data_IF_487592186675
#
_entry.id   IF_487592186675
#
_cell.length_a   1.000
_cell.length_b   1.000
_cell.length_c   1.000
_cell.angle_alpha   90.00
_cell.angle_beta   90.00
_cell.angle_gamma   90.00
#
_symmetry.space_group_name_H-M   'P 1'
#
loop_
_entity.id
_entity.type
_entity.pdbx_description
1 polymer ?
#
# COMPACT_ATOMS: atom_id res chain seq x y z
N UNK A 1 34.63 19.48 -12.22
CA UNK A 1 34.08 19.43 -13.68
C UNK A 1 32.60 19.98 -13.59
N UNK A 2 32.21 21.39 -14.18
CA UNK A 2 31.41 22.10 -14.14
C UNK A 2 30.27 21.24 -15.04
N UNK A 3 28.93 20.35 -14.47
CA UNK A 3 28.52 20.01 -15.37
C UNK A 3 27.38 21.47 -16.62
N UNK A 4 27.14 21.31 -17.45
CA UNK A 4 26.95 22.26 -18.47
C UNK A 4 25.18 22.31 -17.73
N UNK A 5 24.81 23.46 -18.06
CA UNK A 5 22.89 23.79 -16.85
C UNK A 5 22.30 23.01 -17.80
N UNK A 6 21.28 21.99 -17.21
CA UNK A 6 20.59 21.32 -17.98
C UNK A 6 19.27 22.35 -18.94
N UNK A 7 19.40 22.66 -19.93
CA UNK A 7 18.13 23.17 -20.65
C UNK A 7 17.04 22.92 -20.89
N UNK A 8 16.50 21.59 -20.71
CA UNK A 8 15.49 20.85 -20.61
C UNK A 8 15.32 20.26 -19.41
N UNK A 9 15.29 20.59 -18.08
CA UNK A 9 14.62 19.64 -17.13
C UNK A 9 13.28 18.27 -17.67
N UNK A 10 12.38 18.72 -18.27
CA UNK A 10 11.57 17.41 -18.18
C UNK A 10 12.06 16.42 -18.71
N UNK A 11 12.83 16.66 -20.07
CA UNK A 11 13.49 15.89 -21.05
C UNK A 11 14.49 15.21 -19.89
N UNK A 12 15.19 15.84 -19.17
CA UNK A 12 16.34 15.32 -18.80
C UNK A 12 16.18 13.86 -17.53
N UNK A 13 15.07 14.65 -16.76
CA UNK A 13 14.03 13.21 -16.01
C UNK A 13 13.42 12.48 -16.65
N UNK A 14 12.81 12.77 -17.38
CA UNK A 14 12.32 11.54 -18.46
C UNK A 14 13.31 10.67 -19.18
N UNK A 15 15.10 11.14 -19.51
CA UNK A 15 15.44 10.28 -19.72
C UNK A 15 16.37 9.48 -18.91
N UNK A 16 16.54 10.18 -17.16
CA UNK A 16 17.06 9.38 -16.55
C UNK A 16 15.79 7.97 -15.89
N UNK A 17 14.70 8.32 -15.99
CA UNK A 17 13.73 7.49 -15.67
C UNK A 17 13.79 6.10 -16.93
N UNK A 18 13.96 6.52 -18.43
CA UNK A 18 14.30 5.87 -18.94
C UNK A 18 15.16 4.74 -18.84
N UNK A 19 16.89 5.03 -18.26
CA UNK A 19 17.73 4.51 -18.29
C UNK A 19 17.46 3.55 -16.96
N UNK A 20 16.86 4.36 -15.87
CA UNK A 20 16.67 3.38 -14.68
C UNK A 20 15.37 2.13 -14.67
N UNK A 21 14.59 2.38 -15.93
CA UNK A 21 14.10 1.56 -16.63
C UNK A 21 14.16 -0.03 -16.91
N UNK A 22 15.57 0.56 -18.16
CA UNK A 22 16.35 -0.22 -18.72
C UNK A 22 17.59 -1.27 -17.52
N UNK A 23 17.95 -0.36 -16.51
CA UNK A 23 18.44 -1.05 -15.77
C UNK A 23 18.11 -1.95 -15.15
N UNK A 24 16.55 -1.93 -14.45
CA UNK A 24 16.26 -2.64 -13.60
C UNK A 24 15.10 -3.58 -14.34
N UNK A 25 15.25 -3.53 -16.08
CA UNK A 25 14.00 -4.20 -16.37
C UNK A 25 12.68 -4.25 -16.21
N UNK A 26 12.07 -2.82 -16.08
CA UNK A 26 10.60 -2.07 -15.57
C UNK A 26 10.66 -1.56 -16.86
N UNK A 27 8.88 -1.67 -16.90
CA UNK A 27 7.91 -0.53 -17.86
C UNK A 27 8.71 0.75 -17.49
N UNK A 28 8.97 1.61 -18.27
CA UNK A 28 9.56 3.19 -18.01
C UNK A 28 7.71 3.99 -18.00
N UNK A 29 6.81 3.39 -18.32
CA UNK A 29 5.68 4.47 -17.76
C UNK A 29 4.94 3.78 -16.11
N UNK A 30 5.67 2.74 -15.92
CA UNK A 30 4.81 2.04 -14.41
C UNK A 30 6.29 3.04 -13.50
N UNK A 31 7.90 3.36 -14.27
CA UNK A 31 8.59 3.84 -13.38
C UNK A 31 8.29 5.69 -13.76
N UNK A 32 7.34 6.24 -14.54
CA UNK A 32 6.89 7.34 -14.38
C UNK A 32 6.04 7.74 -13.87
N UNK A 33 5.01 6.63 -13.36
CA UNK A 33 3.61 6.63 -12.77
C UNK A 33 4.30 7.04 -11.05
N UNK A 34 5.04 5.69 -10.86
CA UNK A 34 5.85 5.87 -9.30
C UNK A 34 6.59 7.12 -8.96
N UNK A 35 7.05 7.86 -9.97
CA UNK A 35 7.62 9.13 -9.64
C UNK A 35 6.77 10.46 -9.51
N UNK A 36 5.86 10.17 -10.07
CA UNK A 36 4.48 10.59 -10.07
C UNK A 36 3.78 10.98 -8.69
N UNK A 37 3.34 9.50 -8.23
CA UNK A 37 3.10 9.38 -6.64
C UNK A 37 4.00 9.72 -6.11
N UNK A 38 5.73 9.66 -5.74
CA UNK A 38 6.88 10.42 -5.55
C UNK A 38 6.72 11.93 -4.97
N UNK A 39 6.56 12.60 -6.22
CA UNK A 39 6.72 13.55 -6.40
C UNK A 39 5.35 14.57 -5.72
N UNK A 40 4.48 13.85 -6.06
CA UNK A 40 2.58 13.97 -4.98
C UNK A 40 3.21 14.41 -3.61
N UNK A 41 3.54 12.65 -3.13
CA UNK A 41 4.08 12.73 -1.59
C UNK A 41 4.87 13.70 -1.25
N UNK A 42 5.82 14.07 -1.79
CA UNK A 42 6.79 15.24 -1.70
C UNK A 42 5.80 16.47 -1.64
N UNK A 43 5.29 17.02 -2.61
CA UNK A 43 4.18 18.18 -2.75
C UNK A 43 3.28 17.93 -0.88
N UNK A 44 2.33 16.96 -0.60
CA UNK A 44 1.63 16.64 -0.03
C UNK A 44 2.62 16.95 1.49
N UNK A 45 3.96 16.01 1.84
CA UNK A 45 4.77 15.99 2.84
C UNK A 45 4.89 18.02 3.08
N UNK A 46 5.07 18.78 2.28
CA UNK A 46 5.49 20.07 2.17
C UNK A 46 4.75 21.32 2.82
N UNK A 47 3.14 20.82 2.45
CA UNK A 47 2.05 21.30 2.66
C UNK A 47 1.29 21.62 3.91
N UNK A 48 1.16 22.39 4.32
CA UNK A 48 -0.18 22.55 5.63
C UNK A 48 -1.39 21.77 5.46
N UNK A 49 -1.44 20.84 4.61
CA UNK A 49 -1.83 19.66 5.12
C UNK A 49 -1.31 18.15 5.12
N UNK A 50 0.29 18.08 5.22
CA UNK A 50 0.93 16.90 6.00
C UNK A 50 -0.08 15.81 6.89
N UNK A 51 -0.25 16.43 7.99
CA UNK A 51 -1.28 15.96 8.76
C UNK A 51 -2.09 15.58 8.90
N UNK A 52 -2.64 15.59 7.84
CA UNK A 52 -4.24 15.24 7.26
C UNK A 52 -4.29 14.13 6.67
N UNK A 53 -2.71 13.44 6.55
CA UNK A 53 -2.68 11.84 5.50
C UNK A 53 -1.57 10.96 6.04
N UNK A 54 -1.68 9.88 5.63
CA UNK A 54 -1.04 8.79 6.50
C UNK A 54 -1.18 7.96 5.33
N UNK A 55 0.28 7.26 4.70
CA UNK A 55 0.55 6.30 3.78
C UNK A 55 0.03 5.09 4.18
N UNK A 56 -0.87 4.55 3.44
CA UNK A 56 -0.70 2.97 3.19
C UNK A 56 -0.68 1.86 2.26
N UNK A 57 -1.62 1.16 2.01
CA UNK A 57 -1.30 0.08 1.00
C UNK A 57 -0.05 -0.45 0.47
N UNK A 58 0.10 -0.48 -1.19
CA UNK A 58 1.32 -1.14 -1.37
C UNK A 58 2.40 -0.23 -1.74
N UNK A 59 2.30 1.06 -1.49
CA UNK A 59 3.16 1.82 -1.52
C UNK A 59 4.26 1.77 -0.52
N UNK A 60 3.64 1.27 1.03
CA UNK A 60 4.00 1.07 2.38
C UNK A 60 5.75 0.38 1.85
N UNK A 61 5.95 -1.04 1.15
CA UNK A 61 6.26 -1.82 0.73
C UNK A 61 7.89 -1.22 0.27
N UNK A 62 7.88 0.13 -0.68
CA UNK A 62 8.65 1.26 -0.68
C UNK A 62 9.55 1.72 0.97
N UNK A 63 8.94 2.34 1.41
CA UNK A 63 9.11 2.77 2.83
C UNK A 63 9.90 2.10 3.24
N UNK A 64 9.42 0.83 3.86
CA UNK A 64 9.83 -0.68 4.38
C UNK A 64 11.49 -1.49 4.03
N UNK A 65 11.44 -1.45 2.49
CA UNK A 65 12.60 -2.11 2.11
C UNK A 65 13.06 -1.71 0.61
N UNK A 66 12.75 -0.06 0.53
CA UNK A 66 13.22 0.13 -0.56
C UNK A 66 12.88 0.15 -1.98
N UNK A 67 12.41 -0.38 -2.40
CA UNK A 67 11.30 -1.10 -3.23
C UNK A 67 10.34 -2.09 -3.41
N UNK A 68 9.24 -2.14 -4.51
CA UNK A 68 7.92 -2.83 -4.70
C UNK A 68 7.94 -4.16 -4.74
N UNK A 69 7.89 -5.01 -4.09
CA UNK A 69 7.55 -6.56 -4.30
C UNK A 69 6.08 -6.82 -5.35
N UNK A 70 5.52 -5.88 -6.06
CA UNK A 70 5.05 -6.16 -6.96
C UNK A 70 4.50 -4.45 -7.50
N UNK A 71 3.96 -5.00 -9.06
CA UNK A 71 3.21 -3.85 -9.59
C UNK A 71 2.68 -2.93 -8.77
N UNK A 72 2.65 -1.67 -8.88
CA UNK A 72 1.77 -0.84 -8.17
C UNK A 72 1.98 0.29 -8.34
N UNK A 73 1.00 1.14 -9.22
CA UNK A 73 0.97 2.81 -9.32
C UNK A 73 0.40 3.85 -9.19
N UNK A 74 -0.76 3.09 -8.02
CA UNK A 74 -1.57 4.06 -7.22
C UNK A 74 -1.34 4.17 -5.87
N UNK A 75 -1.38 5.10 -5.28
CA UNK A 75 -1.40 5.56 -3.69
C UNK A 75 -2.36 5.45 -2.86
N UNK A 76 -2.10 4.79 -1.79
CA UNK A 76 -3.71 4.42 -0.54
C UNK A 76 -2.71 5.81 0.54
N UNK A 77 -3.95 6.50 0.81
CA UNK A 77 -3.81 7.22 2.00
C UNK A 77 -4.93 7.21 3.03
N UNK A 78 -4.65 6.89 4.27
CA UNK A 78 -5.43 7.09 5.24
C UNK A 78 -5.80 9.12 5.72
N UNK A 79 -6.78 9.89 5.15
CA UNK A 79 -7.46 10.72 5.47
C UNK A 79 -7.97 11.00 6.23
N UNK A 80 -7.62 12.10 7.17
CA UNK A 80 -8.33 12.68 8.57
C UNK A 80 -8.73 14.04 7.81
N UNK A 81 -10.40 14.31 8.54
CA UNK A 81 -11.38 15.04 7.95
C UNK A 81 -12.61 15.01 7.53
N UNK A 82 -12.98 15.90 6.91
CA UNK A 82 -13.80 15.53 5.46
C UNK A 82 -14.18 14.83 4.64
N UNK A 83 -14.21 13.61 4.34
CA UNK A 83 -14.34 12.59 3.41
C UNK A 83 -15.50 13.10 2.20
N UNK A 84 -15.69 14.16 1.95
CA UNK A 84 -16.64 14.78 1.11
C UNK A 84 -15.81 14.97 -0.83
N UNK A 85 -15.56 14.26 -1.38
CA UNK A 85 -14.92 14.01 -2.91
C UNK A 85 -14.65 15.35 -3.52
N UNK A 86 -15.35 16.95 -3.33
CA UNK A 86 -15.38 17.98 -3.47
C UNK A 86 -14.03 18.64 -3.22
N UNK A 87 -14.29 18.54 -1.65
CA UNK A 87 -13.42 18.79 -0.63
C UNK A 87 -12.36 18.40 -0.80
N UNK A 88 -12.13 16.92 -1.09
CA UNK A 88 -10.85 16.80 -0.93
C UNK A 88 -10.00 17.09 -2.44
N UNK A 89 -10.52 16.77 -3.61
CA UNK A 89 -10.28 17.65 -4.83
C UNK A 89 -9.65 19.05 -4.66
N UNK A 90 -10.44 19.88 -3.84
CA UNK A 90 -9.45 21.04 -3.66
C UNK A 90 -8.51 21.21 -2.74
N UNK A 91 -8.63 20.11 -2.03
CA UNK A 91 -7.25 19.85 -0.66
C UNK A 91 -6.28 19.44 -1.39
N UNK A 92 -6.23 18.74 -2.60
CA UNK A 92 -5.46 18.45 -3.35
C UNK A 92 -5.10 19.28 -4.45
N UNK A 93 -5.96 19.75 -5.60
CA UNK A 93 -5.64 20.89 -5.49
C UNK A 93 -5.00 22.21 -5.38
N UNK A 94 -5.40 22.57 -3.84
CA UNK A 94 -4.45 23.29 -2.84
C UNK A 94 -2.87 23.09 -2.66
N UNK A 95 -2.60 21.41 -2.24
CA UNK A 95 -1.07 21.19 -1.95
C UNK A 95 -0.52 21.32 -3.63
N UNK A 96 -0.82 21.26 -4.43
CA UNK A 96 -0.51 21.40 -5.87
C UNK A 96 -0.31 22.69 -6.39
N UNK A 97 -0.78 23.88 -5.51
CA UNK A 97 -0.43 25.41 -5.49
C UNK A 97 0.74 25.69 -5.10
N UNK A 98 0.20 25.24 -3.56
CA UNK A 98 1.26 25.60 -2.77
C UNK A 98 2.71 25.25 -2.61
N UNK A 99 2.86 23.89 -3.32
CA UNK A 99 3.86 23.35 -2.77
C UNK A 99 4.43 22.91 -4.67
N UNK A 100 5.26 23.93 -4.98
CA UNK A 100 5.70 23.79 -6.36
C UNK A 100 7.51 23.26 -6.33
N UNK A 101 8.12 22.56 -7.56
CA UNK A 101 8.95 22.20 -7.28
C UNK A 101 9.81 21.67 -9.36
N UNK A 102 10.47 23.07 -9.55
CA UNK A 102 10.76 22.82 -10.74
C UNK A 102 11.57 21.71 -11.16
N UNK A 103 12.30 21.26 -10.19
CA UNK A 103 13.53 20.59 -10.45
C UNK A 103 13.41 19.05 -10.55
N UNK A 104 12.04 18.33 -10.34
CA UNK A 104 11.34 17.46 -10.62
C UNK A 104 11.10 17.27 -12.22
N UNK A 105 10.74 18.47 -13.28
CA UNK A 105 10.12 18.50 -14.34
C UNK A 105 8.77 18.13 -14.22
N UNK A 106 8.18 17.28 -13.49
CA UNK A 106 6.74 17.42 -13.03
C UNK A 106 5.59 18.79 -13.07
N UNK A 107 4.69 18.74 -14.01
CA UNK A 107 3.71 19.94 -13.96
C UNK A 107 1.94 19.11 -13.67
N UNK A 108 1.82 18.99 -12.49
CA UNK A 108 0.51 18.56 -12.09
C UNK A 108 -0.87 19.09 -12.71
N UNK A 109 -2.01 19.52 -12.94
CA UNK A 109 -2.82 20.17 -13.91
C UNK A 109 -3.76 20.18 -12.23
N UNK A 110 -3.16 21.40 -11.87
CA UNK A 110 -4.40 21.95 -10.47
C UNK A 110 -5.95 21.93 -10.51
N UNK A 111 -5.79 22.19 -12.15
CA UNK A 111 -7.46 22.77 -12.01
C UNK A 111 -8.49 21.52 -12.72
N UNK A 112 -7.61 20.29 -13.28
CA UNK A 112 -8.38 19.15 -13.52
C UNK A 112 -8.06 18.19 -12.25
N UNK A 113 -8.15 18.06 -11.28
CA UNK A 113 -8.32 17.12 -10.31
C UNK A 113 -9.48 17.24 -10.33
N UNK A 114 -10.31 15.60 -9.96
CA UNK A 114 -11.47 14.79 -9.85
C UNK A 114 -11.06 14.28 -8.84
N UNK A 115 -12.57 13.78 -8.05
CA UNK A 115 -12.65 13.12 -6.80
C UNK A 115 -13.84 12.40 -7.16
N UNK A 116 -14.23 11.12 -6.72
CA UNK A 116 -15.48 10.32 -6.63
C UNK A 116 -15.42 9.38 -5.61
N UNK A 117 -16.44 9.01 -4.90
CA UNK A 117 -16.64 8.10 -3.91
C UNK A 117 -16.33 6.89 -4.59
N UNK A 118 -15.40 5.81 -3.92
CA UNK A 118 -15.62 4.75 -4.07
C UNK A 118 -16.28 3.50 -3.65
N UNK A 119 -16.82 2.59 -4.15
CA UNK A 119 -18.12 1.83 -3.70
C UNK A 119 -17.24 0.34 -3.09
N UNK A 120 -16.48 0.24 -2.15
CA UNK A 120 -15.80 -0.32 -1.56
C UNK A 120 -16.80 -1.30 -0.55
N UNK A 121 -16.34 -2.55 -0.35
CA UNK A 121 -17.09 -3.27 0.43
C UNK A 121 -16.43 -3.18 1.92
N UNK A 122 -16.21 -1.86 2.27
CA UNK A 122 -15.55 -1.24 4.04
C UNK A 122 -17.05 -0.46 3.71
N UNK A 123 -17.72 -0.67 5.25
CA UNK A 123 -19.11 0.09 6.04
C UNK A 123 -18.23 2.20 5.70
N UNK A 124 -17.04 2.13 5.97
CA UNK A 124 -16.90 3.59 5.76
C UNK A 124 -15.92 3.78 3.90
N UNK A 125 -16.85 4.31 3.07
CA UNK A 125 -16.47 5.10 1.61
C UNK A 125 -15.10 5.03 1.45
N UNK A 126 -14.83 5.05 0.80
CA UNK A 126 -13.71 5.79 0.10
C UNK A 126 -13.48 6.69 -0.82
N UNK A 127 -12.36 7.97 -0.92
CA UNK A 127 -12.56 9.14 -1.80
C UNK A 127 -11.34 8.76 -3.19
N UNK A 128 -11.37 8.76 -4.62
CA UNK A 128 -10.52 8.13 -5.16
C UNK A 128 -10.36 9.82 -5.89
N UNK A 129 -8.82 10.15 -6.09
CA UNK A 129 -8.89 11.12 -6.91
C UNK A 129 -7.79 11.04 -8.07
N UNK A 130 -8.00 11.68 -9.11
CA UNK A 130 -7.48 11.77 -10.15
C UNK A 130 -6.55 13.15 -10.35
N UNK A 131 -5.35 12.82 -10.51
CA UNK A 131 -3.97 14.14 -10.94
C UNK A 131 -3.72 14.06 -12.04
N UNK A 132 -4.03 14.38 -13.02
CA UNK A 132 -3.39 14.35 -14.46
C UNK A 132 -1.98 15.39 -14.29
N UNK A 133 -1.38 14.88 -14.70
CA UNK A 133 0.21 15.43 -14.86
C UNK A 133 1.09 15.22 -16.08
N UNK A 134 2.27 16.01 -16.63
CA UNK A 134 2.84 15.87 -17.53
C UNK A 134 4.47 15.85 -17.20
N UNK A 135 5.40 15.33 -17.79
CA UNK A 135 6.22 15.06 -17.64
C UNK A 135 7.24 15.63 -19.26
N UNK A 136 7.09 16.65 -19.27
CA UNK A 136 7.87 16.95 -21.29
C UNK A 136 6.20 16.79 -21.51
N UNK A 137 7.03 15.83 -23.22
CA UNK A 137 5.20 15.23 -23.88
C UNK A 137 4.55 13.94 -23.10
N UNK A 138 5.49 13.21 -21.84
CA UNK A 138 4.72 12.30 -21.27
C UNK A 138 3.74 12.69 -20.41
N UNK A 139 2.85 12.39 -20.48
CA UNK A 139 1.41 12.08 -19.81
C UNK A 139 1.25 10.98 -18.79
N UNK A 140 0.58 11.63 -17.64
CA UNK A 140 0.44 10.63 -16.53
C UNK A 140 -0.93 10.86 -15.70
N UNK A 141 -1.59 9.93 -14.89
CA UNK A 141 -3.00 10.42 -14.21
C UNK A 141 -2.50 9.79 -12.94
N UNK A 142 -2.26 10.33 -11.70
CA UNK A 142 -1.90 10.07 -10.57
C UNK A 142 -3.31 9.86 -9.73
N UNK A 143 -3.79 8.40 -9.14
CA UNK A 143 -4.22 7.78 -8.53
C UNK A 143 -4.17 7.78 -6.93
N UNK A 144 -5.17 8.89 -6.28
CA UNK A 144 -4.93 8.31 -4.94
C UNK A 144 -5.86 7.62 -4.48
N UNK A 145 -6.02 6.80 -4.03
CA UNK A 145 -7.15 6.57 -3.06
C UNK A 145 -7.33 6.94 -1.47
N UNK A 146 -8.18 7.17 -0.97
CA UNK A 146 -7.90 8.06 0.16
C UNK A 146 -9.29 7.10 1.21
N UNK A 147 -8.80 6.36 2.29
CA UNK A 147 -9.38 5.81 2.98
C UNK A 147 -10.15 6.60 4.49
N UNK A 148 -10.61 6.30 5.24
CA UNK A 148 -11.08 7.24 6.41
C UNK A 148 -11.22 5.88 7.87
N UNK A 149 -11.01 6.26 8.87
CA UNK A 149 -11.61 6.08 9.66
C UNK A 149 -10.65 4.79 10.49
N UNK A 150 -9.66 4.14 9.73
CA UNK A 150 -8.78 3.13 9.77
C UNK A 150 -8.48 3.40 11.25
N UNK A 151 -8.47 2.29 12.17
CA UNK A 151 -7.83 2.63 13.58
C UNK A 151 -6.07 1.94 12.75
N UNK A 152 -4.92 2.86 13.67
CA UNK A 152 -3.81 2.52 13.16
C UNK A 152 -2.70 1.98 14.60
N UNK A 153 -2.36 0.71 14.72
CA UNK A 153 -1.38 -0.16 15.76
C UNK A 153 -0.41 -1.05 15.19
N UNK A 154 0.73 -0.56 15.73
CA UNK A 154 0.97 0.39 16.99
C UNK A 154 1.00 1.64 16.39
N UNK A 155 1.18 2.62 16.57
CA UNK A 155 1.02 4.49 15.94
C UNK A 155 1.95 4.58 14.91
N UNK A 156 1.20 5.24 13.83
CA UNK A 156 2.20 5.59 12.76
C UNK A 156 3.07 6.82 13.33
N UNK A 157 4.29 6.02 11.96
CA UNK A 157 5.80 6.81 12.28
C UNK A 157 5.77 7.77 10.88
N UNK A 158 6.33 8.71 11.10
CA UNK A 158 7.26 9.40 10.47
C UNK A 158 8.13 8.81 9.57
N UNK A 159 7.97 8.52 8.25
CA UNK A 159 9.86 7.89 7.43
C UNK A 159 9.60 8.80 5.98
N UNK A 160 10.61 8.40 5.62
CA UNK A 160 11.59 8.76 4.81
C UNK A 160 10.77 7.67 3.50
N UNK A 161 9.97 8.47 2.31
CA UNK A 161 9.41 8.02 1.29
C UNK A 161 11.07 7.89 0.13
N UNK A 162 11.49 6.96 -0.30
CA UNK A 162 12.84 6.39 -0.58
C UNK A 162 12.76 7.43 -2.20
N UNK A 163 13.53 8.20 -2.99
CA UNK A 163 13.27 8.88 -3.90
C UNK A 163 13.94 7.70 -5.50
N UNK A 164 13.49 8.03 -6.25
CA UNK A 164 13.79 7.37 -7.45
C UNK A 164 14.88 7.92 -7.93
N UNK A 165 15.41 9.40 -8.52
CA UNK A 165 15.95 10.14 -8.69
C UNK A 165 17.10 11.23 -8.27
N UNK A 166 16.95 11.01 -6.97
CA UNK A 166 17.96 11.12 -6.18
C UNK A 166 17.84 13.11 -5.71
N UNK A 167 15.91 13.21 -5.73
CA UNK A 167 15.57 14.27 -5.02
C UNK A 167 15.49 14.45 -3.99
N UNK A 168 14.82 15.64 -3.18
CA UNK A 168 14.34 15.48 -1.69
C UNK A 168 13.56 14.01 -1.30
N UNK A 169 13.00 13.51 -0.25
CA UNK A 169 12.86 12.34 0.02
C UNK A 169 11.34 13.00 0.56
N UNK A 170 9.94 12.49 0.23
CA UNK A 170 9.03 12.69 1.21
C UNK A 170 8.91 12.51 2.58
N UNK A 171 8.61 13.22 3.44
CA UNK A 171 8.67 12.95 4.61
C UNK A 171 7.02 12.58 5.00
N UNK A 172 6.28 11.38 5.34
CA UNK A 172 5.01 10.99 5.73
C UNK A 172 5.04 9.77 6.96
N UNK A 173 4.13 10.04 7.67
CA UNK A 173 3.74 9.41 8.45
C UNK A 173 3.46 8.28 7.46
N UNK A 174 3.68 7.04 8.22
CA UNK A 174 3.26 5.80 7.27
C UNK A 174 2.51 4.60 8.41
N UNK A 175 1.50 3.49 7.63
CA UNK A 175 1.29 2.41 8.67
C UNK A 175 2.32 1.69 9.07
N UNK A 176 2.57 1.15 10.14
CA UNK A 176 3.52 -0.18 10.45
C UNK A 176 3.22 -1.16 9.79
N UNK A 177 3.77 -1.97 9.68
CA UNK A 177 3.42 -3.42 9.20
C UNK A 177 2.24 -3.87 9.53
N UNK A 178 2.06 -3.46 11.19
CA UNK A 178 1.18 -5.23 11.64
C UNK A 178 -0.24 -4.25 11.29
N UNK A 179 -0.57 -2.96 11.25
CA UNK A 179 -1.54 -2.23 10.89
C UNK A 179 -2.08 -2.68 9.35
N UNK A 180 -1.06 -3.19 8.77
CA UNK A 180 -1.24 -3.55 7.55
C UNK A 180 -1.05 -4.93 6.94
N UNK A 181 -1.01 -6.15 8.09
CA UNK A 181 -1.59 -7.46 8.24
C UNK A 181 -2.89 -7.81 8.67
N UNK A 182 -3.18 -6.64 9.55
CA UNK A 182 -4.59 -6.50 10.27
C UNK A 182 -5.87 -6.02 9.24
N UNK A 183 -5.39 -5.06 8.75
CA UNK A 183 -6.68 -4.78 7.15
C UNK A 183 -6.62 -5.96 6.26
N UNK A 184 -5.50 -6.24 5.84
CA UNK A 184 -5.61 -7.64 4.95
C UNK A 184 -6.48 -8.73 5.52
N UNK A 185 -5.91 -8.91 6.44
CA UNK A 185 -6.69 -10.32 7.49
C UNK A 185 -8.27 -9.85 7.11
N UNK A 186 -8.29 -8.68 8.21
CA UNK A 186 -10.07 -7.94 8.16
C UNK A 186 -10.81 -8.47 6.35
N UNK A 187 -10.37 -7.97 5.84
CA UNK A 187 -10.56 -7.80 4.50
C UNK A 187 -10.94 -9.68 3.52
N UNK A 188 -9.98 -10.33 4.44
CA UNK A 188 -10.04 -11.57 4.50
C UNK A 188 -10.74 -12.09 5.07
N UNK A 189 -11.49 -12.02 5.76
CA UNK A 189 -12.53 -12.16 6.54
C UNK A 189 -13.82 -11.88 6.89
N UNK A 190 -14.02 -10.58 6.02
CA UNK A 190 -15.54 -10.06 6.09
C UNK A 190 -15.76 -10.35 4.28
N UNK A 191 -14.72 -10.70 3.24
CA UNK A 191 -15.11 -10.83 2.31
C UNK A 191 -15.97 -12.02 2.05
N UNK A 192 -15.27 -13.34 3.02
CA UNK A 192 -15.47 -14.50 2.59
C UNK A 192 -14.77 -15.02 1.57
N UNK A 193 -15.61 -16.19 1.03
CA UNK A 193 -15.49 -16.89 -0.18
C UNK A 193 -15.56 -15.89 -1.27
N UNK A 194 -16.49 -15.09 -1.38
CA UNK A 194 -16.63 -14.40 -2.66
C UNK A 194 -15.03 -13.11 -3.00
N UNK A 195 -14.10 -13.29 -2.13
CA UNK A 195 -12.89 -12.51 -2.09
C UNK A 195 -11.86 -13.01 -3.12
N UNK A 196 -12.01 -11.83 -4.31
CA UNK A 196 -11.30 -12.00 -5.10
C UNK A 196 -9.73 -11.07 -5.57
N UNK A 197 -9.56 -10.45 -3.99
CA UNK A 197 -8.04 -9.38 -3.98
C UNK A 197 -6.93 -10.62 -3.63
N UNK A 198 -6.64 -10.95 -4.46
CA UNK A 198 -5.53 -12.06 -4.57
C UNK A 198 -4.14 -11.31 -4.13
N UNK A 199 -4.03 -10.22 -4.62
CA UNK A 199 -3.08 -9.45 -3.56
C UNK A 199 -3.04 -9.15 -2.75
N UNK A 200 -3.70 -9.57 -2.02
CA UNK A 200 -3.78 -9.46 -0.25
C UNK A 200 -2.51 -10.81 0.34
N UNK A 201 -3.23 -12.13 0.09
CA UNK A 201 -2.85 -12.92 0.36
C UNK A 201 -1.20 -13.02 -0.04
N UNK A 202 -0.82 -12.19 -1.50
CA UNK A 202 0.52 -12.84 -1.98
C UNK A 202 1.61 -11.05 -0.77
N UNK A 203 0.82 -10.19 -0.19
CA UNK A 203 1.03 -8.97 0.37
C UNK A 203 1.35 -9.25 1.71
N UNK A 204 0.55 -10.96 2.51
CA UNK A 204 0.74 -10.95 3.74
C UNK A 204 2.13 -11.72 3.53
N UNK A 205 2.16 -12.96 1.93
CA UNK A 205 3.57 -13.67 2.41
C UNK A 205 4.77 -12.92 2.21
N UNK A 206 4.90 -12.09 1.83
CA UNK A 206 6.07 -11.09 1.19
C UNK A 206 6.06 -10.39 2.67
N UNK A 207 4.92 -9.61 3.27
CA UNK A 207 5.79 -9.43 5.13
C UNK A 207 6.23 -10.49 5.67
N UNK A 208 5.28 -11.73 5.94
CA UNK A 208 5.54 -12.79 7.02
C UNK A 208 7.29 -13.60 6.37
N UNK A 209 7.56 -13.26 5.07
CA UNK A 209 8.89 -13.97 4.59
C UNK A 209 10.19 -12.68 4.65
N UNK A 210 9.42 -11.19 5.33
CA UNK A 210 10.74 -9.95 5.58
C UNK A 210 10.43 -9.42 6.92
N UNK A 211 9.50 -9.59 7.67
CA UNK A 211 9.62 -8.72 8.71
C UNK A 211 9.18 -9.51 9.84
N UNK A 212 9.87 -9.61 11.21
CA UNK A 212 9.26 -10.22 13.06
C UNK A 212 8.03 -9.27 13.27
N UNK A 213 7.65 -9.89 13.44
CA UNK A 213 6.56 -9.54 14.46
C UNK A 213 6.18 -10.14 16.10
N UNK A 214 6.22 -8.93 17.04
CA UNK A 214 5.44 -9.06 18.57
C UNK A 214 4.27 -9.75 18.55
N UNK A 215 3.43 -10.78 18.66
CA UNK A 215 2.76 -11.49 18.94
C UNK A 215 1.43 -10.57 19.57
N UNK A 216 1.79 -9.99 20.78
CA UNK A 216 0.96 -9.15 21.34
C UNK A 216 0.55 -7.83 20.65
N UNK A 217 1.52 -7.15 19.95
CA UNK A 217 1.10 -6.09 18.92
C UNK A 217 0.74 -6.42 18.12
N UNK A 218 0.74 -7.51 17.30
CA UNK A 218 0.52 -8.02 16.02
C UNK A 218 -1.51 -8.06 16.51
N UNK A 219 -1.27 -8.64 17.42
CA UNK A 219 -3.06 -9.37 18.44
C UNK A 219 -4.02 -8.09 18.60
N UNK A 220 -3.29 -6.98 19.12
CA UNK A 220 -3.57 -6.01 19.61
C UNK A 220 -4.10 -4.96 18.30
N UNK A 221 -3.10 -5.10 17.22
CA UNK A 221 -3.55 -4.58 15.96
C UNK A 221 -4.98 -5.37 15.18
N UNK A 222 -4.68 -6.56 14.97
CA UNK A 222 -5.97 -7.21 14.37
C UNK A 222 -7.41 -7.10 15.36
N UNK A 223 -7.59 -6.74 16.71
CA UNK A 223 -8.68 -6.89 17.61
C UNK A 223 -8.83 -4.98 17.28
N UNK A 224 -7.82 -4.34 16.99
CA UNK A 224 -8.11 -2.69 17.10
C UNK A 224 -8.60 -2.64 15.37
N UNK A 225 -7.98 -3.45 14.71
CA UNK A 225 -9.12 -2.99 12.98
C UNK A 225 -9.97 -3.84 13.18
N UNK A 226 -10.34 -5.11 13.61
CA UNK A 226 -11.95 -5.57 13.69
C UNK A 226 -12.81 -4.48 14.24
N UNK A 227 -12.64 -4.68 15.15
CA UNK A 227 -13.35 -3.92 16.12
C UNK A 227 -13.98 -2.70 15.63
N UNK A 228 -12.85 -1.97 14.76
CA UNK A 228 -12.92 -0.43 14.16
C UNK A 228 -14.15 -0.81 12.77
N UNK A 229 -13.78 -1.92 11.80
CA UNK A 229 -14.61 -2.06 11.16
C UNK A 229 -15.82 -2.98 11.30
N UNK A 230 -16.49 -3.06 12.58
CA UNK A 230 -17.38 -3.64 12.82
C UNK A 230 -17.65 -5.61 12.78
N UNK A 231 -16.23 -5.65 12.35
CA UNK A 231 -16.07 -7.17 11.76
C UNK A 231 -15.84 -8.21 13.02
N UNK A 232 -17.03 -8.84 13.17
CA UNK A 232 -16.53 -9.86 14.17
C UNK A 232 -15.09 -10.96 13.94
N UNK A 233 -14.34 -11.14 15.14
CA UNK A 233 -12.55 -11.67 15.20
C UNK A 233 -13.39 -13.21 15.48
N UNK A 234 -13.58 -14.44 14.09
CA UNK A 234 -13.74 -15.86 14.12
C UNK A 234 -13.25 -16.14 14.94
N UNK A 235 -13.94 -17.08 15.78
CA UNK A 235 -13.16 -18.10 16.52
C UNK A 235 -12.50 -19.32 15.82
N UNK A 236 -13.49 -19.68 14.72
CA UNK A 236 -12.59 -20.54 13.51
C UNK A 236 -11.85 -20.46 12.56
N UNK A 237 -11.48 -20.41 12.16
CA UNK A 237 -10.38 -20.26 10.58
C UNK A 237 -11.14 -19.75 9.64
N UNK A 238 -11.25 -19.06 9.36
CA UNK A 238 -11.93 -17.62 8.54
C UNK A 238 -12.16 -18.71 6.66
N UNK A 239 -13.18 -18.25 6.55
CA UNK A 239 -13.70 -19.30 4.79
C UNK A 239 -12.47 -18.86 4.01
N UNK A 240 -11.58 -18.22 3.65
CA UNK A 240 -10.31 -17.41 3.05
C UNK A 240 -9.15 -17.95 3.44
N UNK A 241 -8.95 -18.40 4.68
CA UNK A 241 -7.98 -19.07 5.06
C UNK A 241 -7.98 -20.88 5.21
N UNK A 242 -8.95 -21.69 4.74
CA UNK A 242 -9.58 -22.56 4.32
C UNK A 242 -8.84 -23.21 3.00
N UNK A 243 -8.81 -24.94 3.43
CA UNK A 243 -8.16 -25.70 1.89
C UNK A 243 -9.61 -24.79 1.26
N UNK A 244 -11.04 -25.15 1.91
CA UNK A 244 -11.84 -25.15 0.53
C UNK A 244 -12.16 -24.10 -0.15
N UNK A 245 -11.31 -23.14 0.42
CA UNK A 245 -11.16 -21.95 -0.71
C UNK A 245 -10.24 -21.84 -1.71
N UNK A 246 -9.02 -22.74 -0.72
CA UNK A 246 -7.75 -23.20 -1.44
C UNK A 246 -8.17 -23.73 -2.72
N UNK A 247 -8.98 -24.49 -2.51
CA UNK A 247 -9.29 -25.57 -3.62
C UNK A 247 -10.66 -25.45 -4.37
N UNK A 248 -11.09 -24.10 -4.20
CA UNK A 248 -11.85 -23.71 -5.26
C UNK A 248 -11.35 -23.62 -6.73
N UNK A 249 -12.03 -23.95 -7.79
CA UNK A 249 -11.10 -23.80 -9.01
C UNK A 249 -11.39 -22.44 -9.60
N UNK A 250 -12.37 -21.46 -9.21
CA UNK A 250 -12.77 -19.96 -9.33
C UNK A 250 -11.31 -19.38 -8.97
N UNK A 251 -11.60 -19.86 -7.51
CA UNK A 251 -9.78 -19.15 -7.07
C UNK A 251 -8.73 -19.42 -7.49
N UNK A 252 -8.68 -20.10 -7.74
CA UNK A 252 -7.19 -21.03 -8.62
C UNK A 252 -6.61 -20.35 -9.55
N UNK A 253 -7.91 -19.87 -10.60
CA UNK A 253 -7.91 -19.42 -11.76
C UNK A 253 -7.64 -17.72 -11.26
N UNK A 254 -8.63 -16.95 -10.63
CA UNK A 254 -7.56 -15.79 -9.98
C UNK A 254 -6.35 -15.87 -9.40
N UNK A 255 -5.80 -16.41 -9.16
CA UNK A 255 -4.65 -16.49 -8.15
C UNK A 255 -3.60 -16.40 -9.54
N UNK A 256 -3.91 -17.65 -10.42
CA UNK A 256 -2.94 -17.95 -11.58
C UNK A 256 -3.05 -16.58 -12.82
N UNK A 257 -4.00 -16.46 -12.64
CA UNK A 257 -4.44 -14.37 -13.06
C UNK A 257 -3.30 -13.55 -12.92
N UNK A 258 -3.91 -13.46 -11.41
CA UNK A 258 -3.06 -12.56 -10.33
C UNK A 258 -1.25 -12.78 -10.64
N UNK A 259 -0.61 -13.78 -10.57
CA UNK A 259 0.44 -14.06 -10.78
C UNK A 259 0.80 -14.01 -12.29
N UNK A 260 0.36 -14.26 -13.11
CA UNK A 260 0.65 -14.17 -15.05
C UNK A 260 0.42 -12.46 -14.37
N UNK A 261 -0.49 -11.51 -14.40
CA UNK A 261 -0.35 -10.43 -14.54
C UNK A 261 0.57 -9.53 -14.12
N UNK A 262 1.34 -9.75 -12.83
CA UNK A 262 2.19 -9.44 -11.81
C UNK A 262 3.54 -9.22 -11.86
N UNK A 263 4.16 -10.81 -13.08
CA UNK A 263 5.29 -11.27 -13.21
C UNK A 263 6.19 -11.54 -12.44
N UNK A 264 5.75 -11.63 -11.49
CA UNK A 264 6.69 -12.42 -10.33
C UNK A 264 6.90 -13.76 -10.54
N UNK A 265 8.31 -14.12 -10.59
CA UNK A 265 8.82 -15.19 -10.91
C UNK A 265 9.04 -16.27 -9.75
N UNK A 266 9.12 -15.67 -8.72
CA UNK A 266 9.36 -16.34 -7.64
C UNK A 266 8.04 -16.67 -6.25
N UNK A 267 7.06 -16.76 -6.97
CA UNK A 267 5.92 -16.54 -6.33
C UNK A 267 5.65 -18.40 -6.23
N UNK A 268 4.86 -18.64 -4.85
CA UNK A 268 4.29 -19.80 -4.31
C UNK A 268 3.39 -20.49 -5.99
N UNK A 269 3.30 -21.03 -6.43
CA UNK A 269 2.66 -21.79 -7.11
C UNK A 269 1.26 -21.73 -7.13
N UNK A 270 1.42 -22.56 -6.21
CA UNK A 270 0.14 -22.75 -5.65
C UNK A 270 -0.97 -22.37 -4.16
N UNK A 271 -2.23 -22.00 -5.31
CA UNK A 271 -2.96 -20.90 -3.47
C UNK A 271 -3.29 -21.51 -2.35
N UNK A 272 -2.94 -23.29 -1.83
CA UNK A 272 -3.19 -23.50 -1.20
C UNK A 272 -1.36 -23.89 -0.25
N UNK A 273 -0.74 -23.72 -1.24
CA UNK A 273 0.78 -23.40 -0.27
C UNK A 273 0.84 -21.90 -0.23
N UNK A 274 0.09 -21.20 -0.40
CA UNK A 274 0.14 -19.94 0.03
C UNK A 274 -1.18 -19.26 1.25
N UNK A 275 -1.84 -20.31 1.22
CA UNK A 275 -2.83 -20.13 2.06
C UNK A 275 -2.58 -20.86 3.51
N UNK A 276 -1.62 -21.90 3.53
CA UNK A 276 -1.13 -22.42 4.39
C UNK A 276 -0.08 -21.70 5.65
N UNK A 277 0.68 -21.47 4.26
CA UNK A 277 1.59 -20.12 5.27
C UNK A 277 1.33 -18.79 5.95
N UNK A 278 -0.38 -17.86 4.86
CA UNK A 278 -0.87 -17.03 5.30
C UNK A 278 -1.00 -17.73 7.19
N UNK A 279 -1.92 -18.85 7.18
CA UNK A 279 -3.02 -19.14 8.05
C UNK A 279 -1.28 -19.85 9.11
N UNK A 280 -0.52 -20.24 9.25
CA UNK A 280 0.50 -20.41 10.14
C UNK A 280 1.12 -19.24 10.53
N UNK A 281 1.52 -17.82 9.45
CA UNK A 281 1.61 -16.56 10.38
C UNK A 281 0.47 -16.09 10.73
N UNK A 282 -0.81 -15.84 10.40
CA UNK A 282 -2.29 -14.63 11.20
C UNK A 282 -2.94 -15.83 12.02
N UNK A 283 -2.82 -16.97 11.71
CA UNK A 283 -3.95 -17.86 12.87
C UNK A 283 -3.24 -17.96 14.35
N UNK A 284 -2.51 -17.70 14.73
CA UNK A 284 -1.97 -17.82 16.64
C UNK A 284 -2.82 -16.20 16.60
N UNK A 285 -1.87 -15.05 16.23
CA UNK A 285 -2.73 -13.79 16.65
C UNK A 285 -4.07 -13.53 16.65
N UNK A 286 -4.53 -14.05 15.91
CA UNK A 286 -5.97 -14.10 15.34
C UNK A 286 -6.97 -14.81 16.43
N UNK A 287 -6.17 -15.93 17.28
CA UNK A 287 -6.92 -16.98 17.81
C UNK A 287 -6.61 -15.68 19.18
N UNK A 288 -5.52 -15.23 19.29
CA UNK A 288 -4.98 -14.61 20.79
C UNK A 288 -6.22 -13.60 20.47
N UNK A 289 -6.37 -12.83 19.35
CA UNK A 289 -7.59 -12.01 19.37
C UNK A 289 -8.81 -12.27 19.65
N UNK A 290 -9.20 -12.94 19.14
CA UNK A 290 -10.41 -13.87 19.66
C UNK A 290 -10.76 -14.12 21.02
N UNK A 291 -9.83 -14.28 21.22
CA UNK A 291 -9.91 -14.95 23.25
C UNK A 291 -9.55 -13.93 24.05
N UNK A 292 -9.57 -13.10 23.68
CA UNK A 292 -8.87 -11.58 24.38
C UNK A 292 -7.23 -12.05 24.87
N UNK A 293 -6.98 -13.07 24.85
CA UNK A 293 -5.69 -13.42 25.48
C UNK A 293 -4.40 -12.87 24.90
N UNK A 294 -3.28 -12.80 25.28
CA UNK A 294 -1.72 -12.39 25.11
C UNK A 294 -1.20 -13.14 23.81
N UNK A 295 -0.27 -12.93 23.10
CA UNK A 295 0.48 -14.19 22.16
C UNK A 295 2.06 -14.05 23.09
N UNK A 296 2.28 -14.59 23.52
CA UNK A 296 3.98 -14.57 24.29
C UNK A 296 4.87 -15.51 23.45
N UNK A 297 5.02 -15.04 21.89
CA UNK A 297 5.31 -15.29 20.72
C UNK A 297 5.99 -14.30 19.84
N UNK A 298 7.12 -14.68 19.30
CA UNK A 298 7.37 -13.88 18.05
C UNK A 298 7.28 -14.36 16.64
N UNK A 299 7.09 -13.56 15.60
CA UNK A 299 7.05 -14.22 14.55
C UNK A 299 8.66 -14.13 13.63
N UNK A 300 9.69 -14.75 13.72
CA UNK A 300 10.78 -14.56 12.98
C UNK A 300 10.56 -15.36 11.41
N UNK A 301 11.34 -14.48 10.52
CA UNK A 301 11.20 -14.85 9.26
C UNK A 301 11.61 -16.14 8.73
N UNK A 302 11.24 -16.97 8.04
CA UNK A 302 11.55 -18.52 7.80
C UNK A 302 11.67 -19.32 8.98
N UNK A 303 11.20 -18.89 10.17
CA UNK A 303 11.10 -19.87 11.46
C UNK A 303 10.10 -19.81 12.16
N UNK A 304 8.94 -19.17 11.58
CA UNK A 304 7.50 -19.13 12.23
C UNK A 304 7.28 -18.67 13.75
N UNK A 305 6.06 -18.54 14.15
CA UNK A 305 6.17 -18.38 15.50
C UNK A 305 7.31 -19.14 16.84
N UNK A 306 8.04 -18.39 17.67
CA UNK A 306 8.31 -19.04 18.78
C UNK A 306 8.49 -18.31 19.79
N UNK A 307 8.07 -19.10 20.78
CA UNK A 307 7.65 -18.17 22.37
C UNK A 307 8.83 -17.68 22.84
N UNK A 308 8.44 -16.31 23.36
CA UNK A 308 9.21 -15.52 24.18
C UNK A 308 9.26 -16.59 25.48
N UNK A 309 10.50 -16.46 25.85
CA UNK A 309 10.56 -16.81 27.55
C UNK A 309 10.20 -16.27 28.23
#
# INVERSE_FOLDING_TARGET
MTGKPVKNIPASVFQRLRNLARERGEDVNALLAQYAVERLLYRVSRSGHADRFVLKGAMLFRVWTGALHRPTQDVDLLGYGDPEPDRLAETFAAILREVTDESDGLVFDSSAVTAEETRGAEEYGGVRIRIPATLGTARVVVQVDVGFGDAITPEATEREFPPLLGHDAPRIRAYPPETAVAEKLEAICSIGIANSRMKDYYDLIVISRRFGFDGAILSRAISATFDRRGTPIPVEPPVGLTYRFADDDQKRAQWAAFLKRTKLPDAPLELREVIQVVRRFVGPPLQAAASGDDLPARWLPGQDWQRTE
#
